data_IF_523570410123
#
_entry.id   IF_523570410123
#
_cell.length_a   1.000
_cell.length_b   1.000
_cell.length_c   1.000
_cell.angle_alpha   90.00
_cell.angle_beta   90.00
_cell.angle_gamma   90.00
#
_symmetry.space_group_name_H-M   'P 1'
#
loop_
_entity.id
_entity.type
_entity.pdbx_description
1 polymer ?
#
# COMPACT_ATOMS: atom_id res chain seq x y z
N UNK A 1 31.83 -23.97 6.41
CA UNK A 1 30.71 -23.10 6.62
C UNK A 1 31.02 -21.95 6.35
N UNK A 2 31.21 -20.83 6.61
CA UNK A 2 31.50 -19.18 6.44
C UNK A 2 31.22 -19.00 4.45
N UNK A 3 32.15 -20.36 3.83
CA UNK A 3 32.00 -19.79 2.37
C UNK A 3 30.36 -19.54 2.52
N UNK A 4 30.10 -20.93 2.58
CA UNK A 4 28.39 -20.35 1.88
C UNK A 4 27.87 -19.81 2.31
N UNK A 5 28.15 -18.67 3.74
CA UNK A 5 27.35 -17.72 3.90
C UNK A 5 27.53 -16.65 2.88
N UNK A 6 28.95 -16.43 2.68
CA UNK A 6 29.12 -15.34 1.90
C UNK A 6 28.96 -15.42 0.75
N UNK A 7 28.84 -15.90 -0.38
CA UNK A 7 28.35 -16.83 -1.44
C UNK A 7 26.82 -16.52 -1.68
N UNK A 8 26.08 -16.88 -0.65
CA UNK A 8 24.50 -16.35 -0.20
C UNK A 8 24.01 -14.76 -0.12
N UNK A 9 25.08 -14.40 0.58
CA UNK A 9 25.11 -12.72 0.49
C UNK A 9 25.54 -11.80 -0.51
N UNK A 10 26.32 -12.47 -1.21
CA UNK A 10 26.95 -11.72 -2.88
C UNK A 10 25.42 -12.12 -3.45
N UNK A 11 25.03 -13.42 -3.58
CA UNK A 11 24.49 -13.70 -5.09
C UNK A 11 22.80 -12.79 -4.02
N UNK A 12 22.40 -12.94 -3.30
CA UNK A 12 21.49 -11.81 -2.53
C UNK A 12 21.63 -10.09 -3.14
N UNK A 13 22.68 -9.49 -2.51
CA UNK A 13 22.66 -8.16 -2.96
C UNK A 13 22.94 -8.27 -4.34
N UNK A 14 23.52 -8.58 -5.78
CA UNK A 14 23.33 -9.04 -6.72
C UNK A 14 21.90 -8.93 -7.54
N UNK A 15 21.01 -9.71 -7.09
CA UNK A 15 19.87 -9.94 -7.31
C UNK A 15 19.26 -8.94 -6.92
N UNK A 16 19.18 -8.39 -5.56
CA UNK A 16 18.78 -7.33 -5.15
C UNK A 16 18.87 -5.99 -5.83
N UNK A 17 20.17 -5.98 -6.56
CA UNK A 17 20.68 -4.89 -7.13
C UNK A 17 20.26 -4.84 -8.65
N UNK A 18 20.03 -5.94 -9.09
CA UNK A 18 19.46 -5.78 -10.41
C UNK A 18 17.91 -6.04 -10.59
N UNK A 19 17.31 -6.16 -10.02
CA UNK A 19 16.11 -5.98 -9.05
C UNK A 19 15.36 -4.42 -9.06
N UNK A 20 16.56 -3.57 -8.53
CA UNK A 20 16.82 -2.22 -8.41
C UNK A 20 16.28 -1.51 -9.96
N UNK A 21 17.58 -2.20 -10.66
CA UNK A 21 17.39 -1.51 -12.28
C UNK A 21 16.34 -1.79 -12.71
N UNK A 22 15.66 -2.86 -12.91
CA UNK A 22 15.08 -3.21 -13.44
C UNK A 22 13.15 -2.67 -12.87
N UNK A 23 13.29 -2.52 -11.64
CA UNK A 23 11.62 -1.93 -10.91
C UNK A 23 12.28 -0.01 -11.21
N UNK A 24 13.44 0.63 -11.64
CA UNK A 24 13.30 1.77 -12.00
C UNK A 24 13.29 1.65 -13.72
N UNK A 25 13.57 1.11 -14.77
CA UNK A 25 13.22 1.30 -15.60
C UNK A 25 11.36 0.61 -15.97
N UNK A 26 10.88 -0.01 -15.39
CA UNK A 26 9.78 -0.45 -15.46
C UNK A 26 8.31 0.50 -15.45
N UNK A 27 7.06 0.53 -15.55
CA UNK A 27 5.73 1.22 -15.55
C UNK A 27 5.81 1.67 -14.27
N UNK A 28 5.04 2.68 -13.42
CA UNK A 28 4.60 2.88 -12.36
C UNK A 28 3.53 1.94 -11.80
N UNK A 29 3.03 1.49 -12.41
CA UNK A 29 1.70 0.60 -12.16
C UNK A 29 2.03 -0.62 -12.88
N UNK A 30 2.33 -2.03 -12.63
CA UNK A 30 2.44 -3.14 -13.27
C UNK A 30 2.30 -4.42 -12.54
N UNK A 31 1.69 -5.25 -13.74
CA UNK A 31 1.13 -6.33 -12.93
C UNK A 31 2.33 -7.70 -13.61
N UNK A 32 2.42 -8.44 -11.77
CA UNK A 32 3.08 -9.33 -11.89
C UNK A 32 3.00 -10.77 -11.93
N UNK A 33 3.65 -11.52 -12.39
CA UNK A 33 3.12 -12.86 -11.96
C UNK A 33 3.43 -13.89 -11.25
N UNK A 34 4.07 -13.44 -10.74
CA UNK A 34 4.79 -14.24 -8.74
C UNK A 34 5.01 -13.11 -8.30
N UNK A 35 4.99 -13.45 -7.05
CA UNK A 35 5.09 -12.39 -6.05
C UNK A 35 6.27 -12.48 -5.67
N UNK A 36 7.72 -11.06 -5.52
CA UNK A 36 8.96 -11.13 -5.23
C UNK A 36 9.02 -12.05 -3.96
N UNK A 37 8.11 -11.73 -3.00
CA UNK A 37 8.49 -12.09 -1.40
C UNK A 37 7.34 -13.41 -1.17
N UNK A 38 7.34 -14.60 -1.76
CA UNK A 38 6.44 -15.53 -2.06
C UNK A 38 5.86 -15.93 0.08
N UNK A 39 6.37 -15.86 0.55
CA UNK A 39 6.12 -16.16 2.11
C UNK A 39 5.58 -15.23 2.79
N UNK A 40 5.92 -13.67 2.30
CA UNK A 40 5.48 -12.36 2.99
C UNK A 40 3.73 -12.24 1.91
N UNK A 41 3.73 -12.31 0.93
CA UNK A 41 2.18 -12.66 0.11
C UNK A 41 1.18 -13.39 0.72
N UNK A 42 1.90 -15.05 1.38
CA UNK A 42 0.94 -15.90 1.81
C UNK A 42 0.76 -15.47 3.33
N UNK A 43 1.56 -14.87 3.78
CA UNK A 43 1.14 -14.36 5.27
C UNK A 43 0.10 -13.02 5.22
N UNK A 44 -0.01 -12.62 4.20
CA UNK A 44 -1.15 -11.63 3.62
C UNK A 44 -2.40 -11.95 2.61
N UNK A 45 -2.48 -13.35 3.04
CA UNK A 45 -3.11 -13.94 2.16
C UNK A 45 -3.36 -14.34 0.77
N UNK A 46 -2.06 -14.10 0.44
CA UNK A 46 -2.14 -14.52 -1.35
C UNK A 46 -2.18 -16.00 -1.31
N UNK A 47 -2.55 -16.44 -2.22
CA UNK A 47 -2.57 -17.95 -2.94
C UNK A 47 -2.63 -17.83 -4.22
N UNK A 48 -1.81 -19.77 -5.04
CA UNK A 48 -1.51 -19.26 -6.36
C UNK A 48 -2.72 -20.13 -6.83
N UNK A 49 -4.00 -19.18 -7.07
CA UNK A 49 -4.90 -19.73 -8.09
C UNK A 49 -5.30 -18.56 -8.35
N UNK A 50 -6.32 -19.30 -9.41
CA UNK A 50 -7.08 -17.89 -10.68
C UNK A 50 -7.73 -16.90 -9.51
N UNK A 51 -7.69 -16.10 -10.37
CA UNK A 51 -8.22 -14.62 -9.06
C UNK A 51 -7.84 -13.82 -8.36
N UNK A 52 -6.48 -14.50 -7.89
CA UNK A 52 -5.14 -13.82 -7.71
C UNK A 52 -4.71 -13.26 -8.50
N UNK A 53 -4.27 -12.10 -8.26
CA UNK A 53 -3.48 -10.88 -9.23
C UNK A 53 -2.70 -10.38 -8.45
N UNK A 54 -1.43 -9.88 -8.56
CA UNK A 54 0.07 -8.89 -7.77
C UNK A 54 0.32 -8.10 -9.05
N UNK A 55 0.04 -6.79 -8.56
CA UNK A 55 0.64 -5.31 -9.01
C UNK A 55 1.81 -5.08 -8.63
N UNK A 56 3.24 -4.49 -8.82
CA UNK A 56 3.75 -3.44 -8.13
C UNK A 56 3.28 -2.49 -8.62
N UNK A 57 3.57 -1.61 -7.48
CA UNK A 57 3.88 0.44 -7.74
C UNK A 57 4.98 0.71 -6.98
N UNK A 58 5.04 1.81 -7.72
CA UNK A 58 6.11 2.70 -7.44
C UNK A 58 5.74 4.19 -6.92
N UNK A 59 6.34 3.93 -5.75
CA UNK A 59 5.45 5.43 -4.65
C UNK A 59 6.77 6.35 -4.56
N UNK A 60 6.49 7.37 -4.95
CA UNK A 60 7.70 8.42 -4.82
C UNK A 60 7.95 8.57 -2.93
N UNK A 61 9.05 8.91 -2.56
CA UNK A 61 9.17 8.67 -1.20
C UNK A 61 8.70 10.60 -0.90
N UNK A 62 9.09 10.95 0.70
CA UNK A 62 8.34 12.19 1.16
C UNK A 62 7.05 12.49 1.24
N UNK A 63 6.81 14.13 0.91
CA UNK A 63 5.33 14.44 1.40
C UNK A 63 4.72 15.08 0.14
N UNK A 64 3.68 15.25 0.69
CA UNK A 64 3.38 16.43 -0.75
C UNK A 64 3.85 17.80 -0.72
N UNK A 65 3.90 18.40 -2.21
CA UNK A 65 4.52 19.87 -1.75
C UNK A 65 2.95 20.39 -2.42
N UNK A 66 3.62 21.36 -1.32
CA UNK A 66 2.06 22.26 -1.49
C UNK A 66 3.14 24.01 -1.86
N UNK A 67 2.25 24.62 -2.53
CA UNK A 67 2.68 25.90 -3.78
C UNK A 67 2.61 26.76 -2.76
N UNK A 68 3.51 27.66 -1.77
CA UNK A 68 3.71 28.85 -1.30
C UNK A 68 2.27 29.66 -1.79
N UNK A 69 1.37 30.61 -1.27
CA UNK A 69 0.39 31.36 -1.19
C UNK A 69 1.28 32.52 -1.26
N UNK A 70 0.92 33.09 -2.94
CA UNK A 70 1.32 34.38 -2.98
C UNK A 70 0.85 35.70 -3.15
N UNK A 71 -0.58 35.63 -3.23
CA UNK A 71 -1.56 37.01 -3.36
C UNK A 71 -2.30 36.99 -2.14
N UNK A 72 -2.61 38.36 -2.06
CA UNK A 72 -2.97 38.89 -1.29
C UNK A 72 -2.93 38.73 0.52
N UNK A 73 -1.19 38.26 0.64
CA UNK A 73 -1.00 38.02 2.32
C UNK A 73 0.46 38.71 2.59
N UNK A 74 0.97 39.13 3.49
CA UNK A 74 2.07 39.70 3.85
C UNK A 74 2.78 38.29 3.89
N UNK A 75 4.31 38.89 4.26
CA UNK A 75 5.53 36.88 4.32
C UNK A 75 5.56 36.61 5.39
N UNK A 76 4.73 36.76 6.79
CA UNK A 76 4.65 35.74 7.52
C UNK A 76 3.54 34.98 7.49
N UNK A 77 2.36 35.40 6.49
CA UNK A 77 1.59 34.75 5.73
C UNK A 77 1.35 33.55 5.26
N UNK A 78 2.57 33.90 4.40
CA UNK A 78 3.33 33.22 3.09
C UNK A 78 3.31 31.35 3.29
N UNK A 79 3.85 31.20 4.45
CA UNK A 79 4.56 30.01 4.68
C UNK A 79 3.24 28.60 4.75
N UNK A 80 4.23 28.13 4.30
CA UNK A 80 3.33 26.39 4.55
C UNK A 80 4.06 25.61 6.00
N UNK A 81 3.43 25.71 6.73
CA UNK A 81 4.10 24.67 7.87
C UNK A 81 2.74 23.32 8.01
N UNK A 82 3.65 22.30 8.68
CA UNK A 82 2.61 21.34 9.12
C UNK A 82 2.05 20.70 8.38
N UNK A 83 2.33 20.45 6.83
CA UNK A 83 1.72 19.92 5.92
C UNK A 83 1.82 18.39 5.66
N UNK A 84 1.11 17.59 6.70
CA UNK A 84 1.46 16.17 6.82
C UNK A 84 -0.13 15.74 5.99
N UNK A 85 0.18 14.24 5.06
CA UNK A 85 -1.28 13.68 4.31
C UNK A 85 -1.71 13.17 5.45
N UNK A 86 -2.79 12.97 4.98
CA UNK A 86 -3.06 11.87 6.00
C UNK A 86 -3.24 10.73 6.02
N UNK A 87 -2.68 10.09 5.03
CA UNK A 87 -2.39 8.53 4.15
C UNK A 87 -1.12 8.26 3.92
N UNK A 88 -0.45 7.43 4.46
CA UNK A 88 0.43 6.07 4.69
C UNK A 88 0.85 6.17 3.14
N UNK A 89 2.05 5.86 2.47
CA UNK A 89 2.44 5.60 0.80
C UNK A 89 1.97 4.86 0.37
N UNK A 90 2.01 3.68 1.27
CA UNK A 90 1.80 2.19 1.31
C UNK A 90 0.12 2.14 0.67
N UNK A 91 -0.74 2.68 1.60
CA UNK A 91 -2.33 3.17 1.41
C UNK A 91 -2.50 3.70 -0.34
N UNK A 92 -1.81 5.07 -0.71
CA UNK A 92 -1.43 5.76 -1.48
C UNK A 92 -1.36 4.68 -2.76
N UNK A 93 -0.38 3.85 -2.94
CA UNK A 93 -0.20 2.27 -3.60
C UNK A 93 -1.04 2.08 -3.91
N UNK A 94 -2.08 1.51 -2.68
CA UNK A 94 -2.83 0.49 -2.76
C UNK A 94 -3.80 1.23 -3.56
N UNK A 95 -4.40 2.74 -3.49
CA UNK A 95 -5.42 3.23 -4.53
C UNK A 95 -5.14 3.23 -5.60
N UNK A 96 -4.09 3.81 -5.97
CA UNK A 96 -3.24 4.20 -7.07
C UNK A 96 -3.68 2.89 -8.40
N UNK A 97 -3.60 1.94 -7.33
CA UNK A 97 -3.72 0.24 -7.87
C UNK A 97 -5.27 0.15 -8.46
N UNK A 98 -5.80 0.24 -7.09
CA UNK A 98 -7.20 0.22 -7.28
C UNK A 98 -7.69 0.64 -8.51
N UNK A 99 -7.86 2.20 -8.66
CA UNK A 99 -8.03 3.08 -9.55
C UNK A 99 -7.49 2.53 -11.11
N UNK A 100 -6.58 1.68 -11.19
CA UNK A 100 -6.47 1.23 -12.40
C UNK A 100 -7.12 -0.03 -12.61
N UNK A 101 -7.17 -1.12 -11.70
CA UNK A 101 -7.98 -1.84 -12.01
C UNK A 101 -9.42 -1.91 -11.15
N UNK A 102 -10.55 -1.45 -11.58
CA UNK A 102 -11.75 -0.91 -10.66
C UNK A 102 -12.62 -1.80 -10.63
N UNK A 103 -12.21 -3.61 -11.19
CA UNK A 103 -12.44 -4.54 -11.05
C UNK A 103 -12.58 -5.32 -9.98
N UNK A 104 -11.08 -5.30 -9.84
CA UNK A 104 -10.09 -6.42 -8.94
C UNK A 104 -10.50 -5.18 -6.89
N UNK A 105 -10.36 -6.02 -6.52
CA UNK A 105 -10.65 -5.43 -5.06
C UNK A 105 -9.08 -5.54 -4.65
N UNK A 106 -8.88 -4.52 -3.45
CA UNK A 106 -7.53 -5.12 -2.72
C UNK A 106 -7.21 -5.98 -1.45
N UNK A 107 -6.80 -6.79 -1.47
CA UNK A 107 -6.68 -7.81 -0.47
C UNK A 107 -6.24 -7.06 0.88
N UNK A 108 -4.41 -6.99 0.30
CA UNK A 108 -3.60 -6.55 1.40
C UNK A 108 -2.72 -5.75 -0.14
N UNK A 109 -1.36 -5.21 0.93
CA UNK A 109 -0.01 -4.55 0.18
C UNK A 109 1.36 -5.03 1.25
N UNK A 110 3.04 -5.21 0.73
CA UNK A 110 3.75 -5.60 1.52
C UNK A 110 4.84 -4.39 0.55
N UNK A 111 5.97 -4.28 1.39
CA UNK A 111 7.17 -3.22 0.63
C UNK A 111 7.94 -4.53 0.17
N UNK A 112 8.23 -4.08 -1.19
CA UNK A 112 9.51 -5.42 -2.04
C UNK A 112 10.54 -4.23 -1.06
N UNK A 113 10.75 -3.10 -2.16
CA UNK A 113 12.09 -2.71 -2.49
C UNK A 113 12.22 -0.83 -2.20
N UNK A 114 12.85 -0.52 -1.94
CA UNK A 114 13.23 0.94 -2.06
C UNK A 114 14.80 1.36 -2.22
N UNK A 115 14.56 2.48 -3.21
CA UNK A 115 15.49 3.61 -3.59
C UNK A 115 15.99 4.46 -2.90
N UNK A 116 16.68 5.55 -3.63
CA UNK A 116 17.03 6.68 -2.79
C UNK A 116 15.60 7.26 -3.15
N UNK A 117 14.97 7.59 -3.92
CA UNK A 117 13.41 8.24 -4.35
C UNK A 117 12.13 7.60 -4.21
N UNK A 118 11.92 6.30 -4.16
CA UNK A 118 10.83 5.47 -4.44
C UNK A 118 10.43 4.57 -3.66
N UNK A 119 9.83 4.38 -3.19
CA UNK A 119 9.44 3.01 -2.51
C UNK A 119 8.23 2.11 -3.38
N UNK A 120 8.56 0.97 -3.28
CA UNK A 120 8.17 -0.19 -4.06
C UNK A 120 6.84 -0.86 -3.36
N UNK A 121 5.88 -1.07 -3.59
CA UNK A 121 4.89 -2.20 -3.11
C UNK A 121 4.50 -2.94 -3.79
N UNK A 122 4.39 -4.33 -3.67
CA UNK A 122 3.02 -5.55 -4.28
C UNK A 122 1.91 -5.34 -3.51
N UNK A 123 1.08 -4.73 -4.29
CA UNK A 123 -0.43 -5.40 -3.82
C UNK A 123 -1.15 -6.68 -4.23
N UNK A 124 -1.44 -7.02 -3.66
CA UNK A 124 -2.42 -8.47 -3.76
C UNK A 124 -3.74 -7.92 -4.33
N UNK A 125 -4.47 -8.03 -4.95
CA UNK A 125 -5.96 -8.54 -5.86
C UNK A 125 -6.20 -9.37 -5.65
N UNK A 126 -7.97 -8.76 -5.80
CA UNK A 126 -8.66 -10.21 -5.86
C UNK A 126 -10.02 -10.48 -7.35
N UNK A 127 -10.38 -10.85 -7.35
CA UNK A 127 -11.47 -10.28 -8.50
C UNK A 127 -12.77 -11.02 -7.71
N UNK A 128 -13.47 -10.13 -7.45
CA UNK A 128 -14.56 -10.52 -6.29
C UNK A 128 -16.09 -11.46 -7.63
N UNK A 129 -15.73 -11.18 -9.02
CA UNK A 129 -16.28 -11.94 -9.90
C UNK A 129 -16.18 -13.34 -10.18
N UNK A 130 -14.42 -13.99 -10.25
CA UNK A 130 -14.15 -15.17 -10.13
C UNK A 130 -14.99 -16.58 -9.01
N UNK A 131 -15.84 -16.94 -10.43
CA UNK A 131 -16.34 -17.72 -9.58
C UNK A 131 -15.25 -19.09 -8.28
N UNK A 132 -14.16 -19.36 -8.69
CA UNK A 132 -13.05 -19.98 -7.81
C UNK A 132 -13.25 -18.73 -6.31
N UNK A 133 -13.17 -17.35 -6.65
CA UNK A 133 -13.05 -16.65 -5.53
C UNK A 133 -14.48 -17.00 -4.45
N UNK A 134 -15.62 -16.77 -5.47
CA UNK A 134 -17.40 -17.03 -5.30
C UNK A 134 -17.01 -18.21 -3.74
N UNK A 135 -16.48 -19.46 -4.40
CA UNK A 135 -17.29 -21.07 -3.66
C UNK A 135 -15.57 -20.93 -2.65
N UNK A 136 -14.71 -20.12 -2.11
CA UNK A 136 -13.51 -20.57 -1.74
C UNK A 136 -14.31 -20.16 -0.37
N UNK A 137 -14.76 -20.68 0.94
CA UNK A 137 -14.95 -19.86 1.74
C UNK A 137 -14.16 -19.34 2.78
N UNK A 138 -12.66 -19.54 2.71
CA UNK A 138 -11.46 -18.42 2.94
C UNK A 138 -12.17 -17.32 2.76
N UNK A 139 -12.06 -16.66 1.97
CA UNK A 139 -11.88 -15.53 0.81
C UNK A 139 -13.03 -14.76 0.19
N UNK A 140 -14.05 -16.06 -0.07
CA UNK A 140 -15.54 -15.45 -0.27
C UNK A 140 -16.34 -14.01 0.22
N UNK A 141 -16.04 -13.39 1.79
CA UNK A 141 -16.17 -12.37 2.05
C UNK A 141 -15.89 -11.10 1.25
N UNK A 142 -14.86 -11.47 0.29
CA UNK A 142 -14.37 -10.27 -0.11
C UNK A 142 -15.29 -9.94 -1.54
N UNK A 143 -16.26 -10.60 -1.71
CA UNK A 143 -17.14 -10.55 -2.95
C UNK A 143 -18.52 -10.12 -2.70
N UNK A 144 -18.84 -9.78 -1.02
CA UNK A 144 -19.46 -9.04 -0.42
C UNK A 144 -19.63 -7.40 -0.54
N UNK A 145 -21.04 -6.40 -1.23
CA UNK A 145 -20.93 -5.10 -0.74
C UNK A 145 -20.23 -4.41 -0.55
N UNK A 146 -20.11 -4.63 0.56
CA UNK A 146 -19.62 -4.14 2.02
C UNK A 146 -18.62 -4.02 1.90
N UNK A 147 -17.87 -4.72 1.02
CA UNK A 147 -15.73 -4.89 1.02
C UNK A 147 -16.04 -3.96 -0.48
N UNK A 148 -16.64 -3.82 -1.38
CA UNK A 148 -16.66 -2.77 -2.27
C UNK A 148 -15.56 -1.49 -2.49
N UNK A 149 -14.72 -0.90 -2.93
CA UNK A 149 -13.55 -0.09 -2.86
C UNK A 149 -13.61 0.30 -1.31
N UNK A 150 -13.02 -0.97 -0.61
CA UNK A 150 -12.49 -1.26 0.94
C UNK A 150 -11.23 -0.24 1.02
N UNK A 151 -10.64 0.00 0.07
CA UNK A 151 -9.23 0.84 -0.09
C UNK A 151 -9.48 1.76 0.42
N UNK A 152 -10.42 2.58 -0.57
CA UNK A 152 -10.60 4.07 -0.52
C UNK A 152 -11.29 4.58 0.47
N UNK A 153 -12.55 3.82 1.03
CA UNK A 153 -12.47 3.80 2.66
C UNK A 153 -11.76 3.39 3.78
N UNK A 154 -10.06 3.10 3.26
CA UNK A 154 -9.80 2.85 4.77
C UNK A 154 -9.23 1.79 5.51
N UNK A 155 -10.33 0.46 4.85
CA UNK A 155 -10.45 -0.73 5.52
C UNK A 155 -9.49 -1.73 5.28
N UNK A 156 -8.57 -1.34 4.50
CA UNK A 156 -7.03 -1.95 4.17
C UNK A 156 -6.18 -1.88 5.44
N UNK A 157 -5.63 -2.56 5.91
CA UNK A 157 -4.47 -2.53 6.59
C UNK A 157 -3.77 -1.78 7.00
N UNK A 158 -2.62 -1.43 5.59
CA UNK A 158 -2.35 0.17 5.63
C UNK A 158 -3.50 1.39 5.61
N UNK A 159 -4.51 1.00 5.33
CA UNK A 159 -5.88 2.29 5.84
C UNK A 159 -6.06 2.60 6.92
N UNK A 160 -6.01 0.96 8.06
CA UNK A 160 -6.42 1.00 9.36
C UNK A 160 -5.60 1.78 9.73
N UNK A 161 -3.92 1.18 9.74
CA UNK A 161 -2.70 1.92 10.08
C UNK A 161 -2.79 3.37 10.29
N UNK A 162 -2.86 3.70 9.08
CA UNK A 162 -3.09 5.54 8.89
C UNK A 162 -3.71 6.36 9.71
N UNK A 163 -4.94 5.62 9.93
CA UNK A 163 -6.04 5.67 10.65
C UNK A 163 -6.13 5.86 12.28
N UNK A 164 -5.15 5.51 12.48
CA UNK A 164 -4.76 5.38 13.98
C UNK A 164 -5.81 4.23 14.31
N UNK A 165 -6.25 3.22 14.06
CA UNK A 165 -7.40 2.04 14.21
C UNK A 165 -6.60 0.55 14.49
N UNK A 166 -5.06 0.86 14.91
CA UNK A 166 -4.90 -0.61 15.02
C UNK A 166 -4.15 -1.38 16.65
N UNK A 167 -4.34 0.00 17.32
CA UNK A 167 -4.59 -0.03 18.61
C UNK A 167 -5.73 0.89 19.32
N UNK A 168 -6.35 0.35 20.82
CA UNK A 168 -6.83 0.39 21.22
C UNK A 168 -6.62 1.14 22.99
N UNK A 169 -7.06 2.13 23.22
CA UNK A 169 -6.53 2.84 24.32
C UNK A 169 -5.76 4.27 24.37
N UNK A 170 -5.02 4.75 25.19
CA UNK A 170 -4.43 6.00 25.37
C UNK A 170 -4.30 6.50 23.90
N UNK A 171 -4.00 7.59 23.64
CA UNK A 171 -4.16 8.44 21.73
C UNK A 171 -4.84 7.98 20.95
N UNK A 172 -5.48 6.60 20.90
CA UNK A 172 -6.44 6.28 20.06
C UNK A 172 -8.03 6.15 20.40
N UNK A 173 -8.48 7.41 21.31
CA UNK A 173 -9.81 7.12 21.68
C UNK A 173 -10.67 7.78 20.68
N UNK A 174 -10.28 8.89 20.33
CA UNK A 174 -10.61 9.92 19.31
C UNK A 174 -10.92 9.41 17.97
N UNK A 175 -10.15 8.13 17.73
CA UNK A 175 -10.29 7.92 16.25
C UNK A 175 -10.80 6.50 15.94
N UNK A 176 -11.80 5.98 16.47
CA UNK A 176 -12.66 5.58 16.99
C UNK A 176 -14.08 6.20 16.74
N UNK A 177 -14.91 5.54 16.19
CA UNK A 177 -15.20 4.89 14.66
C UNK A 177 -14.33 5.81 13.88
N UNK A 178 -14.62 6.18 13.39
CA UNK A 178 -13.93 7.67 12.97
C UNK A 178 -13.21 8.80 12.78
N UNK A 179 -12.53 9.30 12.43
CA UNK A 179 -12.18 11.06 12.91
C UNK A 179 -13.50 11.81 12.54
N UNK A 180 -14.47 11.70 11.12
CA UNK A 180 -15.30 12.23 10.71
C UNK A 180 -16.39 12.01 12.33
N UNK A 181 -16.57 11.10 12.73
CA UNK A 181 -17.16 10.73 13.72
C UNK A 181 -17.15 11.85 15.03
N UNK A 182 -15.95 11.91 14.84
CA UNK A 182 -15.28 12.74 16.04
C UNK A 182 -15.06 14.02 15.71
N UNK A 183 -15.58 14.54 15.10
CA UNK A 183 -15.26 16.31 14.29
C UNK A 183 -13.72 16.31 14.61
N UNK A 184 -13.64 15.65 13.80
CA UNK A 184 -11.63 15.69 13.90
C UNK A 184 -10.87 15.92 15.26
N UNK A 185 -11.25 15.74 16.09
CA UNK A 185 -10.47 16.14 17.41
C UNK A 185 -9.76 15.01 18.11
N UNK A 186 -9.66 14.36 16.46
CA UNK A 186 -8.55 12.72 16.94
C UNK A 186 -7.32 13.00 16.37
N UNK A 187 -6.83 14.15 15.63
CA UNK A 187 -5.33 14.76 15.69
C UNK A 187 -5.08 15.63 16.33
#
# INVERSE_FOLDING_TARGET
MKDTFEKHETGYQTNHWNRGIEYRKGKSIERVEKPTKLHRARTLGYKAKQGYVVVRARIRKGGMHKVRPKRGRKPRAMGVSKYTTGKNLQWVAEERVQRKYPNLEVLNSYKVYADGRNWYYEVIMVDKNHPVIKSDPKINWICEPQHTRRVTRGLSASGKKARGLNKKGWGSEKTRPSLGANKGRGK
#
